data_IF_692018408016
#
_entry.id   IF_692018408016
#
_cell.length_a   1.000
_cell.length_b   1.000
_cell.length_c   1.000
_cell.angle_alpha   90.00
_cell.angle_beta   90.00
_cell.angle_gamma   90.00
#
_symmetry.space_group_name_H-M   'P 1'
#
loop_
_entity.id
_entity.type
_entity.pdbx_description
1 polymer ?
#
# COMPACT_ATOMS: atom_id res chain seq x y z
N UNK A 1 -22.44 11.59 16.73
CA UNK A 1 -20.99 11.45 16.54
C UNK A 1 -20.20 10.60 16.01
N UNK A 2 -20.65 9.51 14.58
CA UNK A 2 -20.10 8.71 14.36
C UNK A 2 -20.36 8.28 12.87
N UNK A 3 -20.41 9.73 12.02
CA UNK A 3 -20.32 9.65 10.51
C UNK A 3 -18.63 10.04 10.53
N UNK A 4 -18.13 10.87 10.68
CA UNK A 4 -16.37 11.07 10.96
C UNK A 4 -15.62 9.85 11.00
N UNK A 5 -16.30 9.33 11.81
CA UNK A 5 -15.03 8.32 12.34
C UNK A 5 -15.34 6.80 11.16
N UNK A 6 -16.71 6.97 10.41
CA UNK A 6 -17.23 5.83 9.74
C UNK A 6 -16.13 6.60 8.44
N UNK A 7 -16.56 7.59 7.86
CA UNK A 7 -16.33 7.71 6.38
C UNK A 7 -14.54 7.66 6.79
N UNK A 8 -13.73 8.42 7.84
CA UNK A 8 -12.17 7.94 7.49
C UNK A 8 -11.67 6.71 7.31
N UNK A 9 -12.75 5.66 8.27
CA UNK A 9 -12.30 4.32 8.17
C UNK A 9 -12.88 3.75 6.81
N UNK A 10 -13.66 3.69 5.88
CA UNK A 10 -13.84 4.06 4.84
C UNK A 10 -12.78 4.31 3.39
N UNK A 11 -12.26 5.19 3.74
CA UNK A 11 -11.38 6.16 3.17
C UNK A 11 -10.00 5.24 2.92
N UNK A 12 -9.70 4.76 4.24
CA UNK A 12 -8.60 3.89 4.70
C UNK A 12 -8.77 2.89 3.81
N UNK A 13 -10.06 1.82 3.97
CA UNK A 13 -9.93 0.74 3.62
C UNK A 13 -9.54 0.75 1.88
N UNK A 14 -10.14 1.52 1.00
CA UNK A 14 -10.54 2.23 -0.06
C UNK A 14 -9.11 3.18 -0.86
N UNK A 15 -7.96 3.53 0.46
CA UNK A 15 -6.91 3.82 -0.44
C UNK A 15 -5.79 2.36 0.07
N UNK A 16 -6.22 1.63 0.89
CA UNK A 16 -4.97 0.17 1.70
C UNK A 16 -5.50 -0.76 0.42
N UNK A 17 -6.52 -0.74 -0.03
CA UNK A 17 -7.29 -1.75 -1.93
C UNK A 17 -6.73 -1.53 -2.39
N UNK A 18 -6.16 -0.34 -2.85
CA UNK A 18 -4.97 0.11 -4.21
C UNK A 18 -3.70 -0.40 -4.10
N UNK A 19 -3.37 -1.08 -3.10
CA UNK A 19 -2.19 -2.01 -3.05
C UNK A 19 -2.16 -3.57 -3.53
N UNK A 20 -3.27 -4.26 -3.62
CA UNK A 20 -3.64 -5.24 -4.14
C UNK A 20 -3.17 -5.85 -5.08
N UNK A 21 -2.29 -6.65 -5.47
CA UNK A 21 -2.16 -7.12 -6.72
C UNK A 21 -2.50 -8.19 -7.19
N UNK A 22 -3.55 -8.35 -6.59
CA UNK A 22 -4.70 -9.29 -8.30
C UNK A 22 -5.39 -8.41 -9.22
N UNK A 23 -5.30 -9.29 -10.01
CA UNK A 23 -5.88 -9.37 -11.44
C UNK A 23 -4.71 -7.87 -11.64
N UNK A 24 -3.62 -8.28 -11.44
CA UNK A 24 -2.67 -7.39 -12.17
C UNK A 24 -2.86 -5.87 -11.70
N UNK A 25 -2.92 -5.74 -10.45
CA UNK A 25 -2.69 -4.45 -9.45
C UNK A 25 -3.92 -3.30 -10.35
N UNK A 26 -4.98 -4.70 -10.42
CA UNK A 26 -6.57 -3.56 -11.88
C UNK A 26 -6.85 -2.47 -10.59
N UNK A 27 -6.84 -2.13 -9.24
CA UNK A 27 -7.48 -1.69 -8.42
C UNK A 27 -6.74 -0.06 -7.92
N UNK A 28 -4.91 -0.11 -8.31
CA UNK A 28 -4.05 0.35 -8.40
C UNK A 28 -4.60 2.02 -8.77
N UNK A 29 -4.13 2.98 -7.54
CA UNK A 29 -4.30 4.64 -7.69
C UNK A 29 -3.18 4.82 -7.08
N UNK A 30 -2.78 5.53 -7.57
CA UNK A 30 -1.24 6.04 -6.66
C UNK A 30 -1.46 7.58 -5.86
N UNK A 31 -2.52 8.58 -6.09
CA UNK A 31 -3.36 9.15 -5.62
C UNK A 31 -4.38 9.07 -4.31
N UNK A 32 -4.90 8.09 -4.37
CA UNK A 32 -5.34 7.19 -2.87
C UNK A 32 -4.47 6.44 -2.32
N UNK A 33 -2.97 6.08 -2.65
CA UNK A 33 -1.86 5.78 -2.09
C UNK A 33 -1.14 7.09 -1.24
N UNK A 34 -0.93 7.96 -1.93
CA UNK A 34 -0.63 8.91 -1.75
C UNK A 34 -1.50 9.58 -0.49
N UNK A 35 -2.78 9.21 -0.84
CA UNK A 35 -3.73 9.69 -0.06
C UNK A 35 -3.73 8.79 1.62
N UNK A 36 -3.19 7.79 1.51
CA UNK A 36 -2.63 7.21 2.50
C UNK A 36 -1.66 7.57 3.13
N UNK A 37 -0.54 7.93 2.71
CA UNK A 37 0.62 8.40 3.64
C UNK A 37 0.13 10.05 4.30
N UNK A 38 -0.74 10.46 3.52
CA UNK A 38 -1.72 11.88 4.19
C UNK A 38 -2.18 11.42 5.27
N UNK A 39 -2.76 10.44 5.56
CA UNK A 39 -3.58 9.75 6.51
C UNK A 39 -2.30 9.50 7.75
N UNK A 40 -1.69 8.76 7.33
CA UNK A 40 -0.13 8.56 8.14
C UNK A 40 0.37 9.32 8.38
N UNK A 41 0.42 10.58 8.57
CA UNK A 41 1.62 11.72 8.40
C UNK A 41 2.77 11.97 9.39
N UNK A 42 2.35 11.06 10.64
CA UNK A 42 3.40 10.78 11.12
C UNK A 42 4.20 9.96 10.51
N UNK A 43 4.06 8.94 10.09
CA UNK A 43 5.13 7.93 9.23
C UNK A 43 5.59 8.62 7.47
N UNK A 44 5.44 9.32 7.41
CA UNK A 44 5.59 10.00 5.81
C UNK A 44 5.46 11.65 5.96
N UNK A 45 6.67 12.03 6.02
CA UNK A 45 7.17 13.59 5.24
C UNK A 45 6.27 13.86 4.50
N UNK A 46 6.50 15.01 4.24
CA UNK A 46 6.40 16.32 3.08
C UNK A 46 6.67 15.60 1.70
N UNK A 47 8.14 15.51 2.13
CA UNK A 47 9.05 15.14 1.13
C UNK A 47 8.57 13.45 0.64
N UNK A 48 8.89 12.71 1.39
CA UNK A 48 8.16 10.83 0.88
C UNK A 48 7.08 11.56 0.26
N UNK A 49 6.02 11.91 0.47
CA UNK A 49 4.89 11.76 0.01
C UNK A 49 5.03 12.72 -1.70
N UNK A 50 6.02 13.60 -1.45
CA UNK A 50 6.52 13.95 -3.00
C UNK A 50 7.24 12.97 -3.67
N UNK A 51 8.10 12.37 -3.14
CA UNK A 51 8.48 10.80 -3.56
C UNK A 51 7.80 9.85 -4.24
N UNK A 52 6.87 9.50 -3.38
CA UNK A 52 5.91 8.77 -3.60
C UNK A 52 5.25 8.93 -5.35
N UNK A 53 5.05 10.08 -5.34
CA UNK A 53 4.47 10.32 -6.77
C UNK A 53 5.26 10.00 -7.99
N UNK A 54 6.68 9.78 -7.31
CA UNK A 54 7.63 9.06 -9.05
C UNK A 54 7.85 7.77 -8.43
N UNK A 55 7.56 7.28 -7.28
CA UNK A 55 7.88 6.01 -6.77
C UNK A 55 7.20 4.82 -7.28
N UNK A 56 5.73 5.42 -6.61
CA UNK A 56 4.68 4.62 -7.20
C UNK A 56 4.23 3.33 -8.52
N UNK A 57 4.61 4.53 -9.89
CA UNK A 57 4.31 4.32 -10.92
C UNK A 57 5.51 3.17 -11.30
N UNK A 58 6.38 3.65 -10.99
CA UNK A 58 7.74 2.97 -10.90
C UNK A 58 7.67 1.57 -9.84
N UNK A 59 7.44 1.36 -9.21
CA UNK A 59 7.02 0.16 -8.36
C UNK A 59 5.83 -0.25 -9.31
N UNK A 60 4.97 0.10 -9.61
CA UNK A 60 4.02 -0.87 -10.41
C UNK A 60 4.56 -1.47 -11.97
N UNK A 61 5.20 -0.66 -12.07
CA UNK A 61 6.16 -0.70 -13.80
C UNK A 61 7.05 -1.57 -13.36
N UNK A 62 7.93 -1.81 -12.34
CA UNK A 62 8.98 -2.75 -12.21
C UNK A 62 8.36 -4.00 -11.71
N UNK A 63 6.87 -4.27 -10.78
CA UNK A 63 6.73 -5.27 -10.40
C UNK A 63 5.77 -6.38 -11.44
N UNK A 64 5.09 -5.66 -12.01
CA UNK A 64 4.62 -6.17 -13.02
C UNK A 64 5.16 -6.74 -14.67
N UNK A 65 6.95 -5.94 -14.64
CA UNK A 65 7.79 -7.10 -15.46
C UNK A 65 8.77 -8.14 -14.65
N UNK A 66 8.34 -8.40 -13.75
CA UNK A 66 9.27 -9.16 -13.05
C UNK A 66 8.59 -10.51 -12.35
N UNK A 67 8.96 -11.59 -13.01
CA UNK A 67 7.98 -13.05 -13.15
C UNK A 67 8.20 -13.77 -11.57
N UNK A 68 9.18 -13.36 -10.72
CA UNK A 68 9.08 -13.55 -9.44
C UNK A 68 7.50 -13.44 -8.66
N UNK A 69 6.64 -11.69 -9.34
CA UNK A 69 5.62 -11.45 -8.52
C UNK A 69 4.52 -12.14 -9.75
N UNK A 70 4.57 -13.07 -10.55
CA UNK A 70 3.78 -13.27 -11.48
C UNK A 70 2.86 -14.30 -10.64
N UNK A 71 1.76 -13.91 -10.86
CA UNK A 71 0.46 -14.46 -10.35
C UNK A 71 0.36 -14.43 -8.79
N UNK A 72 1.08 -13.29 -8.10
CA UNK A 72 0.63 -12.60 -6.72
C UNK A 72 -1.10 -12.07 -6.68
N UNK A 73 -1.74 -12.55 -5.39
CA UNK A 73 -2.89 -11.87 -5.16
C UNK A 73 -2.77 -11.54 -3.98
N UNK A 74 -2.24 -11.35 -3.38
CA UNK A 74 -2.36 -10.71 -1.91
C UNK A 74 -1.32 -9.94 -1.63
N UNK A 75 -1.52 -9.11 -0.44
CA UNK A 75 -0.77 -7.78 -0.08
C UNK A 75 0.47 -8.96 0.64
N UNK A 76 0.22 -9.92 1.51
CA UNK A 76 1.08 -10.51 2.20
C UNK A 76 2.19 -10.99 1.20
N UNK A 77 1.76 -11.79 0.60
CA UNK A 77 2.94 -12.48 -0.42
C UNK A 77 3.20 -11.80 -1.36
N UNK A 78 2.88 -10.09 -1.77
CA UNK A 78 3.55 -8.96 -2.52
C UNK A 78 4.76 -8.73 -1.39
N UNK A 79 4.78 -8.05 0.09
CA UNK A 79 5.63 -7.78 1.11
C UNK A 79 6.59 -8.77 1.16
N UNK A 80 6.68 -10.14 0.92
CA UNK A 80 7.19 -11.15 1.24
C UNK A 80 8.30 -11.51 -0.08
N UNK A 81 7.81 -11.15 -1.11
CA UNK A 81 8.31 -10.99 -2.62
C UNK A 81 9.41 -9.66 -2.33
N UNK A 82 8.93 -8.84 -2.28
CA UNK A 82 9.71 -7.63 -2.26
C UNK A 82 10.34 -7.76 -1.06
N UNK A 83 10.89 -8.59 0.05
CA UNK A 83 12.11 -9.13 1.18
C UNK A 83 13.06 -9.85 -0.19
N UNK A 84 12.21 -11.15 -0.40
CA UNK A 84 12.91 -11.86 -1.15
C UNK A 84 13.72 -11.27 -2.47
N UNK A 85 13.51 -10.29 -3.49
CA UNK A 85 14.10 -9.59 -4.48
C UNK A 85 14.84 -8.72 -4.14
N UNK A 86 14.71 -8.40 -2.98
CA UNK A 86 15.51 -7.08 -2.43
C UNK A 86 14.67 -5.64 -2.60
N UNK A 87 13.56 -5.39 -3.63
CA UNK A 87 13.05 -4.51 -3.57
C UNK A 87 12.35 -3.38 -2.43
N UNK A 88 12.01 -4.54 -1.45
CA UNK A 88 11.83 -3.50 0.08
C UNK A 88 12.84 -2.30 0.02
N UNK A 89 14.30 -2.46 -0.63
CA UNK A 89 15.58 -1.48 0.23
C UNK A 89 14.95 -0.30 -1.55
N UNK A 90 14.72 -0.93 -2.58
CA UNK A 90 14.56 0.27 -3.63
C UNK A 90 13.52 0.75 -3.55
N UNK A 91 12.45 0.37 -3.15
CA UNK A 91 11.11 0.87 -3.12
C UNK A 91 10.71 1.21 -1.22
N UNK A 92 11.34 1.84 -0.46
CA UNK A 92 11.31 1.55 0.86
C UNK A 92 10.15 2.17 1.32
N UNK A 93 9.45 3.34 0.35
CA UNK A 93 8.05 4.55 1.08
C UNK A 93 6.90 3.48 0.45
N UNK A 94 6.73 2.49 -0.56
CA UNK A 94 6.27 2.12 -1.14
C UNK A 94 5.33 0.66 -0.05
N UNK A 95 7.09 0.36 0.28
CA UNK A 95 7.10 -0.94 1.12
C UNK A 95 6.42 -0.90 2.37
N UNK A 96 6.67 0.90 2.98
CA UNK A 96 6.36 1.02 4.37
C UNK A 96 4.38 1.16 3.87
N UNK A 97 3.68 1.46 2.56
CA UNK A 97 2.57 1.47 2.42
C UNK A 97 2.24 0.28 2.32
N UNK A 98 2.50 -0.65 2.08
CA UNK A 98 2.48 -2.58 2.15
C UNK A 98 2.27 -3.04 3.82
N UNK A 99 3.38 -2.36 4.26
CA UNK A 99 3.47 -2.87 5.64
C UNK A 99 2.17 -2.08 7.08
N UNK A 100 1.96 -0.95 6.11
CA UNK A 100 0.66 -0.53 6.83
C UNK A 100 -0.20 -1.35 6.43
N UNK A 101 -0.73 -1.75 5.54
CA UNK A 101 -1.58 -1.65 5.21
C UNK A 101 -2.31 -3.84 5.59
N UNK A 102 -0.66 -4.01 6.39
CA UNK A 102 -0.86 -5.65 6.47
C UNK A 102 -1.15 -5.29 8.42
N UNK A 103 -0.67 -4.25 8.65
CA UNK A 103 -0.66 -4.16 10.13
C UNK A 103 -2.23 -3.79 10.57
N UNK A 104 -3.24 -3.28 9.30
CA UNK A 104 -4.42 -2.34 9.90
C UNK A 104 -5.53 -3.29 10.23
N UNK A 105 -5.53 -4.41 9.30
CA UNK A 105 -6.87 -5.53 8.87
C UNK A 105 -7.06 -6.10 10.54
N UNK A 106 -5.45 -6.59 11.15
CA UNK A 106 -5.40 -7.37 12.43
C UNK A 106 -6.04 -5.89 13.42
N UNK A 107 -5.67 -4.42 13.70
CA UNK A 107 -6.50 -3.97 14.68
C UNK A 107 -7.85 -3.91 14.28
N UNK A 108 -9.09 -4.25 13.50
CA UNK A 108 -10.37 -4.38 13.24
C UNK A 108 -11.18 -5.43 13.66
N UNK A 109 -10.18 -6.51 14.20
CA UNK A 109 -11.15 -7.46 14.52
C UNK A 109 -12.09 -6.94 15.81
N UNK A 110 -13.42 -6.87 15.99
CA UNK A 110 -13.96 -6.85 17.02
C UNK A 110 -13.79 -7.71 17.89
N UNK A 111 -13.56 -7.10 19.15
CA UNK A 111 -13.64 -8.39 20.23
C UNK A 111 -14.58 -8.37 20.47
N UNK A 112 -15.59 -9.99 19.83
CA UNK A 112 -16.61 -10.10 21.01
C UNK A 112 -16.92 -10.57 22.59
#
# INVERSE_FOLDING_TARGET
>A
MNHRFNEVSTELLDCISCLNPANNFSKFNADKLIRLAEIYAEDFTKADRLLLTFDLPRFLMNIRRSEEFNGCQDVSTLARLMVQTNKHTSFQLVYRLIELALILPMATAPVE
#
